data_IF_150372623133
#
_entry.id   IF_150372623133
#
_cell.length_a   1.000
_cell.length_b   1.000
_cell.length_c   1.000
_cell.angle_alpha   90.00
_cell.angle_beta   90.00
_cell.angle_gamma   90.00
#
_symmetry.space_group_name_H-M   'P 1'
#
loop_
_entity.id
_entity.type
_entity.pdbx_description
1 polymer ?
#
# COMPACT_ATOMS: atom_id res chain seq x y z
N UNK A 1 9.46 -10.09 3.58
CA UNK A 1 7.47 -9.29 3.46
C UNK A 1 6.88 -9.90 4.44
N UNK A 2 6.38 -8.87 5.21
CA UNK A 2 4.98 -9.74 6.36
C UNK A 2 4.03 -9.52 5.38
N UNK A 3 3.44 -11.05 5.18
CA UNK A 3 2.33 -11.00 4.59
C UNK A 3 1.10 -10.87 5.64
N UNK A 4 0.26 -9.75 5.17
CA UNK A 4 -1.17 -9.96 6.14
C UNK A 4 -2.10 -10.78 5.75
N UNK A 5 -2.21 -11.51 6.08
CA UNK A 5 -3.48 -12.54 6.20
C UNK A 5 -4.61 -12.19 6.09
N UNK A 6 -4.81 -11.03 6.62
CA UNK A 6 -6.26 -10.36 6.03
C UNK A 6 -6.56 -10.55 4.61
N UNK A 7 -5.51 -10.24 3.87
CA UNK A 7 -5.90 -10.05 2.18
C UNK A 7 -6.33 -11.89 1.73
N UNK A 8 -7.94 -11.81 1.53
CA UNK A 8 -8.43 -13.09 0.62
C UNK A 8 -8.70 -13.24 -0.59
N UNK A 9 -8.63 -11.61 -1.20
CA UNK A 9 -8.80 -11.63 -2.89
C UNK A 9 -7.46 -12.00 -3.50
N UNK A 10 -7.61 -11.38 -4.85
CA UNK A 10 -6.75 -11.30 -5.63
C UNK A 10 -5.23 -11.70 -5.64
N UNK A 11 -4.58 -12.37 -5.12
CA UNK A 11 -2.92 -12.40 -5.50
C UNK A 11 -2.37 -12.14 -6.65
N UNK A 12 -2.40 -10.72 -7.00
CA UNK A 12 -1.70 -10.44 -8.02
C UNK A 12 -0.05 -10.53 -7.45
N UNK A 13 0.81 -11.24 -7.51
CA UNK A 13 2.46 -10.91 -7.18
C UNK A 13 2.92 -9.40 -7.88
N UNK A 14 2.45 -8.86 -8.98
CA UNK A 14 3.17 -7.72 -10.08
C UNK A 14 2.37 -6.44 -9.19
N UNK A 15 1.07 -6.67 -8.73
CA UNK A 15 0.38 -5.58 -7.78
C UNK A 15 1.04 -5.40 -6.53
N UNK A 16 1.01 -6.56 -6.06
CA UNK A 16 1.45 -6.45 -4.21
C UNK A 16 3.08 -6.04 -4.39
N UNK A 17 3.78 -5.72 -5.74
CA UNK A 17 4.86 -5.55 -5.59
C UNK A 17 5.01 -4.12 -6.19
N UNK A 18 4.13 -3.15 -6.52
CA UNK A 18 4.02 -1.79 -6.85
C UNK A 18 3.58 -1.69 -5.45
N UNK A 19 2.68 -2.10 -4.82
CA UNK A 19 1.94 -1.30 -3.18
C UNK A 19 2.96 -1.44 -2.11
N UNK A 20 3.67 -2.38 -2.03
CA UNK A 20 4.97 -3.13 -1.19
C UNK A 20 5.92 -1.42 -1.19
N UNK A 21 6.67 -1.31 -2.45
CA UNK A 21 7.05 -0.31 -3.15
C UNK A 21 6.23 1.70 -2.77
N UNK A 22 5.22 1.89 -2.91
CA UNK A 22 4.77 2.69 -1.94
C UNK A 22 4.65 2.92 -0.94
N UNK A 23 4.33 1.85 -0.19
CA UNK A 23 5.00 2.17 1.27
C UNK A 23 7.01 2.16 1.51
N UNK A 24 7.66 1.25 0.95
CA UNK A 24 8.61 1.49 1.04
C UNK A 24 9.05 3.20 0.22
N UNK A 25 8.42 3.87 0.15
CA UNK A 25 8.82 4.98 -0.57
C UNK A 25 8.60 5.95 0.00
N UNK A 26 7.32 5.53 1.03
CA UNK A 26 6.59 6.62 1.97
C UNK A 26 7.54 6.36 3.51
N UNK A 27 8.18 5.44 3.48
CA UNK A 27 8.95 4.84 4.56
C UNK A 27 9.85 5.63 4.59
N UNK A 28 10.92 5.43 3.11
CA UNK A 28 11.79 6.47 3.27
C UNK A 28 11.82 8.11 3.26
N UNK A 29 10.12 8.25 2.58
CA UNK A 29 9.66 9.68 3.59
C UNK A 29 10.17 10.11 4.56
N UNK A 30 9.00 9.47 5.39
CA UNK A 30 8.92 9.67 6.74
C UNK A 30 10.40 9.60 7.87
N UNK A 31 10.65 8.44 7.22
CA UNK A 31 11.83 7.54 8.27
C UNK A 31 11.48 7.15 9.80
N UNK A 32 10.13 6.51 9.32
CA UNK A 32 9.27 6.22 10.46
C UNK A 32 8.59 4.62 10.34
N UNK A 33 9.42 3.77 11.66
CA UNK A 33 9.33 2.39 11.08
C UNK A 33 7.81 2.04 11.26
N UNK A 34 6.67 2.45 11.93
CA UNK A 34 4.94 2.37 11.65
C UNK A 34 4.65 2.86 10.31
N UNK A 35 5.07 3.87 9.56
CA UNK A 35 4.71 3.48 8.25
C UNK A 35 4.76 2.68 7.24
N UNK A 36 5.68 2.03 7.23
CA UNK A 36 6.25 0.70 6.65
C UNK A 36 5.50 -0.66 6.93
N UNK A 37 4.74 -0.62 7.86
CA UNK A 37 4.18 -1.66 9.22
C UNK A 37 2.67 -1.32 8.63
N UNK A 38 2.26 -0.09 9.15
CA UNK A 38 0.77 0.66 8.87
C UNK A 38 0.35 0.73 7.45
N UNK A 39 0.99 1.03 6.73
CA UNK A 39 1.25 1.14 4.88
C UNK A 39 0.34 -0.41 4.83
N UNK A 40 1.14 -1.26 4.76
CA UNK A 40 0.90 -2.35 4.68
C UNK A 40 -0.60 -3.58 4.92
N UNK A 41 -0.90 -2.90 6.72
CA UNK A 41 -2.09 -3.27 7.29
C UNK A 41 -3.41 -3.11 6.42
N UNK A 42 -4.17 -4.42 6.59
CA UNK A 42 -5.66 -4.58 5.80
C UNK A 42 -5.69 -4.50 4.79
N UNK A 43 -4.49 -5.09 3.88
CA UNK A 43 -4.17 -4.97 2.53
C UNK A 43 -3.71 -3.39 1.84
N UNK A 44 -3.43 -3.03 2.24
CA UNK A 44 -3.45 -1.36 1.86
C UNK A 44 -4.57 -0.50 1.93
N UNK A 45 -5.62 -1.04 2.30
CA UNK A 45 -6.91 -0.57 2.36
C UNK A 45 -6.77 0.14 3.97
N UNK A 46 -6.22 1.12 3.94
CA UNK A 46 -6.39 2.13 5.30
C UNK A 46 -5.65 3.69 5.35
N UNK A 47 -5.66 4.16 5.88
CA UNK A 47 -5.57 5.86 5.77
C UNK A 47 -3.99 5.95 5.36
N UNK A 48 -3.28 5.57 5.32
CA UNK A 48 -1.73 5.00 6.15
C UNK A 48 -1.07 5.41 4.30
N UNK A 49 -1.85 4.09 4.03
CA UNK A 49 -1.52 3.54 2.46
C UNK A 49 -1.88 5.24 1.85
N UNK A 50 -3.21 5.89 2.10
CA UNK A 50 -3.72 6.83 0.94
C UNK A 50 -3.10 7.72 1.49
N UNK A 51 -2.45 8.50 2.75
CA UNK A 51 -1.54 9.58 2.24
C UNK A 51 -0.37 9.80 2.10
N UNK A 52 0.64 8.19 1.79
CA UNK A 52 1.75 7.44 1.43
C UNK A 52 1.01 7.97 -0.40
N UNK A 53 0.04 8.00 -0.66
CA UNK A 53 -0.13 8.02 -2.52
C UNK A 53 -0.01 9.20 -2.42
N UNK A 54 -0.47 10.31 -1.37
CA UNK A 54 -0.96 11.36 -1.80
C UNK A 54 0.59 12.36 -1.38
N UNK A 55 1.34 11.89 -0.67
CA UNK A 55 2.52 12.67 -0.46
C UNK A 55 4.01 12.22 -1.47
N UNK A 56 3.64 10.99 -1.91
CA UNK A 56 4.25 11.04 -3.11
C UNK A 56 3.81 11.18 -4.34
N UNK A 57 2.63 11.98 -4.89
CA UNK A 57 2.53 12.93 -5.66
C UNK A 57 2.10 11.63 -6.32
N UNK A 58 1.41 10.27 -6.24
CA UNK A 58 1.75 9.17 -7.10
C UNK A 58 -0.16 9.30 -7.85
N UNK A 59 -0.68 10.28 -7.94
CA UNK A 59 -2.33 11.02 -7.69
C UNK A 59 -2.88 10.49 -9.20
N UNK A 60 -2.02 10.63 -10.28
CA UNK A 60 -2.41 9.77 -12.17
C UNK A 60 -2.66 7.95 -11.51
N UNK A 61 -2.00 7.37 -10.66
CA UNK A 61 -2.33 6.00 -10.00
C UNK A 61 -2.63 5.78 -9.28
N UNK A 62 -3.27 6.63 -7.99
CA UNK A 62 -3.92 6.08 -6.84
C UNK A 62 -5.37 5.87 -7.72
N UNK A 63 -6.14 5.96 -8.30
CA UNK A 63 -7.51 5.16 -8.29
C UNK A 63 -6.69 4.17 -9.00
N UNK A 64 -6.23 3.80 -10.09
CA UNK A 64 -5.67 2.32 -9.75
C UNK A 64 -5.24 1.34 -8.58
N UNK A 65 -4.41 2.01 -7.95
CA UNK A 65 -4.11 1.30 -6.96
C UNK A 65 -5.29 1.16 -5.58
N UNK A 66 -6.01 1.87 -5.48
CA UNK A 66 -7.34 1.92 -4.56
C UNK A 66 -8.30 1.00 -4.87
N UNK A 67 -8.78 1.03 -6.14
CA UNK A 67 -9.33 -0.34 -6.67
C UNK A 67 -8.83 -1.16 -6.70
N UNK A 68 -7.49 -1.50 -7.00
CA UNK A 68 -7.02 -2.82 -7.08
C UNK A 68 -6.47 -3.54 -5.30
N UNK A 69 -6.28 -2.68 -5.04
CA UNK A 69 -6.40 -2.79 -3.12
C UNK A 69 -7.86 -3.18 -2.51
N UNK A 70 -8.93 -2.41 -3.32
CA UNK A 70 -10.26 -3.44 -2.95
C UNK A 70 -10.70 -4.52 -3.38
N UNK A 71 -9.82 -4.85 -4.46
CA UNK A 71 -10.09 -6.39 -5.10
C UNK A 71 -9.29 -7.26 -3.92
N UNK A 72 -8.58 -6.95 -3.15
CA UNK A 72 -7.82 -7.70 -1.97
C UNK A 72 -8.26 -8.09 -1.07
N UNK A 73 -9.22 -7.23 -0.42
CA UNK A 73 -9.70 -7.22 0.87
C UNK A 73 -10.92 -8.41 0.91
#
# INVERSE_FOLDING_TARGET
>A
AVFDQSCKGVYDRSLFSKLDRVCDDCYNLYRKHYVATGCRRNCYGNLVFRQCLDDLMLVDVVDEYYVASVQMV
#
